data_IF_583821259336
#
_entry.id   IF_583821259336
#
_cell.length_a   1.000
_cell.length_b   1.000
_cell.length_c   1.000
_cell.angle_alpha   90.00
_cell.angle_beta   90.00
_cell.angle_gamma   90.00
#
_symmetry.space_group_name_H-M   'P 1'
#
loop_
_entity.id
_entity.type
_entity.pdbx_description
1 polymer ?
#
# COMPACT_ATOMS: atom_id res chain seq x y z
N UNK A 1 25.71 4.66 -0.15
CA UNK A 1 25.04 4.25 0.78
C UNK A 1 25.84 3.34 2.29
N UNK A 2 25.74 3.97 2.77
CA UNK A 2 26.47 3.80 4.37
C UNK A 2 26.13 2.37 5.52
N UNK A 3 24.75 1.67 5.12
CA UNK A 3 24.31 0.96 5.57
C UNK A 3 25.02 -0.57 5.57
N UNK A 4 26.00 -1.31 6.90
CA UNK A 4 26.27 -2.71 6.55
C UNK A 4 25.46 -3.32 6.28
N UNK A 5 24.14 -3.78 6.34
CA UNK A 5 23.44 -4.51 6.17
C UNK A 5 23.28 -5.07 4.56
N UNK A 6 22.99 -4.25 3.47
CA UNK A 6 23.37 -4.55 2.52
C UNK A 6 24.54 -5.41 1.74
N UNK A 7 24.22 -6.02 1.08
CA UNK A 7 25.18 -6.88 0.15
C UNK A 7 25.84 -6.25 -1.06
N UNK A 8 27.61 -6.48 -1.16
CA UNK A 8 28.39 -5.86 -1.29
C UNK A 8 28.25 -5.31 -3.07
N UNK A 9 27.40 -6.07 -3.56
CA UNK A 9 26.66 -6.14 -5.08
C UNK A 9 25.52 -4.61 -4.71
N UNK A 10 24.69 -4.33 -3.93
CA UNK A 10 24.11 -3.39 -3.85
C UNK A 10 24.69 -2.21 -3.37
N UNK A 11 25.30 -2.21 -2.93
CA UNK A 11 26.51 -1.12 -2.73
C UNK A 11 27.15 -0.52 -3.85
N UNK A 12 27.68 -1.69 -4.89
CA UNK A 12 28.12 -1.28 -6.15
C UNK A 12 27.13 -0.44 -7.08
N UNK A 13 25.91 -1.19 -7.23
CA UNK A 13 24.81 -0.31 -7.72
C UNK A 13 24.40 0.34 -6.82
N UNK A 14 24.24 0.93 -5.91
CA UNK A 14 23.86 2.17 -5.19
C UNK A 14 24.90 3.29 -5.88
N UNK A 15 26.46 2.69 -5.89
CA UNK A 15 27.29 4.08 -6.15
C UNK A 15 27.04 4.49 -7.28
N UNK A 16 26.65 3.42 -8.56
CA UNK A 16 27.12 3.88 -9.73
C UNK A 16 25.74 4.20 -9.90
N UNK A 17 24.34 3.84 -9.49
CA UNK A 17 23.31 4.98 -9.96
C UNK A 17 23.34 6.61 -9.40
N UNK A 18 23.68 6.16 -7.84
CA UNK A 18 24.54 7.57 -7.54
C UNK A 18 25.51 8.79 -8.24
N UNK A 19 26.53 8.10 -9.17
CA UNK A 19 27.36 8.57 -9.66
C UNK A 19 26.32 9.25 -11.21
N UNK A 20 25.68 8.28 -11.70
CA UNK A 20 25.06 8.86 -12.82
C UNK A 20 23.82 9.73 -12.37
N UNK A 21 23.57 9.73 -11.33
CA UNK A 21 22.30 11.03 -10.89
C UNK A 21 23.00 12.11 -10.70
N UNK A 22 24.72 12.15 -10.23
CA UNK A 22 25.49 13.09 -9.94
C UNK A 22 26.28 13.73 -11.21
N UNK A 23 26.05 12.91 -12.22
CA UNK A 23 26.95 13.17 -13.51
C UNK A 23 26.81 14.11 -14.10
N UNK A 24 25.75 15.04 -14.55
CA UNK A 24 25.59 15.79 -14.83
C UNK A 24 24.52 15.93 -16.34
N UNK A 25 24.28 14.62 -17.05
CA UNK A 25 23.97 14.22 -17.92
C UNK A 25 22.91 14.63 -18.17
N UNK A 26 22.21 14.41 -19.39
CA UNK A 26 20.83 14.73 -19.74
C UNK A 26 19.64 13.54 -18.84
N UNK A 27 18.49 14.05 -18.45
CA UNK A 27 17.95 13.64 -17.79
C UNK A 27 17.23 12.13 -18.25
N UNK A 28 17.07 11.78 -19.28
CA UNK A 28 16.63 10.95 -20.13
C UNK A 28 17.46 9.71 -20.59
N UNK A 29 19.25 10.56 -20.50
CA UNK A 29 20.11 9.55 -20.81
C UNK A 29 20.48 8.80 -19.18
N UNK A 30 20.44 9.79 -18.43
CA UNK A 30 20.77 9.60 -16.68
C UNK A 30 19.85 8.05 -16.70
N UNK A 31 18.11 8.05 -16.81
CA UNK A 31 17.24 6.71 -16.47
C UNK A 31 17.87 6.11 -17.46
N UNK A 32 17.40 6.13 -18.92
CA UNK A 32 18.20 5.14 -19.78
C UNK A 32 19.65 4.37 -19.14
N UNK A 33 20.62 4.97 -18.81
CA UNK A 33 21.45 4.49 -18.15
C UNK A 33 21.49 3.16 -17.22
N UNK A 34 20.78 3.68 -16.22
CA UNK A 34 20.29 3.14 -15.05
C UNK A 34 19.44 1.95 -15.15
N UNK A 35 18.47 2.37 -16.08
CA UNK A 35 17.66 1.00 -16.77
C UNK A 35 18.69 -0.07 -16.93
N UNK A 36 19.60 0.29 -17.99
CA UNK A 36 20.01 -0.52 -18.82
C UNK A 36 21.09 -1.21 -17.87
N UNK A 37 21.85 -0.93 -17.01
CA UNK A 37 21.95 -1.15 -15.57
C UNK A 37 21.79 -2.14 -15.23
N UNK A 38 20.78 -2.01 -14.87
CA UNK A 38 19.53 -2.77 -14.11
C UNK A 38 19.52 -4.04 -14.86
N UNK A 39 18.67 -3.69 -15.93
CA UNK A 39 18.86 -5.11 -16.51
C UNK A 39 19.84 -6.35 -17.42
N UNK A 40 20.82 -5.37 -17.40
CA UNK A 40 22.42 -5.91 -17.63
C UNK A 40 22.97 -6.50 -15.94
N UNK A 41 22.21 -6.06 -15.32
CA UNK A 41 22.89 -6.81 -13.47
C UNK A 41 22.31 -7.55 -13.41
N UNK A 42 20.50 -7.80 -13.56
CA UNK A 42 19.92 -9.21 -13.43
C UNK A 42 20.42 -10.41 -14.36
N UNK A 43 20.66 -9.80 -15.77
CA UNK A 43 21.02 -10.90 -16.71
C UNK A 43 22.32 -11.43 -16.13
N UNK A 44 23.40 -10.84 -15.06
CA UNK A 44 24.82 -11.31 -14.91
C UNK A 44 24.62 -12.10 -13.27
N UNK A 45 23.58 -11.52 -12.75
CA UNK A 45 23.40 -12.84 -11.61
C UNK A 45 22.53 -13.35 -11.78
N UNK A 46 21.40 -13.92 -12.72
CA UNK A 46 21.31 -14.77 -13.12
C UNK A 46 21.54 -15.81 -14.05
N UNK A 47 22.92 -15.74 -14.48
CA UNK A 47 24.05 -16.37 -15.82
C UNK A 47 25.38 -17.35 -14.44
N UNK A 48 24.61 -16.44 -13.46
CA UNK A 48 25.79 -17.13 -12.19
C UNK A 48 27.32 -16.09 -12.82
N UNK A 49 27.64 -14.83 -13.19
CA UNK A 49 28.60 -14.34 -14.03
C UNK A 49 29.28 -13.95 -12.25
N UNK A 50 28.62 -13.76 -11.56
CA UNK A 50 28.98 -12.79 -10.00
C UNK A 50 29.59 -13.53 -9.19
N UNK A 51 30.74 -13.40 -8.54
CA UNK A 51 31.37 -14.05 -7.84
C UNK A 51 30.73 -13.83 -5.78
N UNK A 52 31.16 -15.06 -5.31
CA UNK A 52 30.38 -15.30 -3.82
C UNK A 52 30.75 -13.84 -3.12
N UNK A 53 31.12 -13.25 -3.52
CA UNK A 53 31.90 -12.44 -1.89
C UNK A 53 30.88 -10.85 -2.60
N UNK A 54 29.94 -11.00 -3.73
CA UNK A 54 29.28 -9.89 -4.20
C UNK A 54 27.96 -9.68 -3.34
N UNK A 55 27.48 -11.27 -2.88
CA UNK A 55 26.34 -11.31 -2.28
C UNK A 55 26.45 -11.30 -0.77
N UNK A 56 27.59 -11.63 0.08
CA UNK A 56 28.01 -11.38 0.89
C UNK A 56 27.31 -10.22 1.70
N UNK A 57 26.47 -10.61 3.25
CA UNK A 57 25.54 -9.91 3.83
C UNK A 57 26.36 -9.86 5.41
N UNK A 58 26.91 -8.46 5.98
CA UNK A 58 27.57 -8.49 7.01
C UNK A 58 26.59 -7.72 8.06
N UNK A 59 26.39 -8.83 9.66
CA UNK A 59 25.82 -8.00 10.86
C UNK A 59 26.53 -8.23 11.86
N UNK A 60 26.73 -7.46 12.54
CA UNK A 60 27.24 -7.48 14.04
C UNK A 60 25.98 -8.22 15.28
N UNK A 61 26.69 -9.02 16.02
CA UNK A 61 25.82 -9.58 17.35
C UNK A 61 26.09 -8.36 18.31
N UNK A 62 24.94 -8.26 18.72
CA UNK A 62 24.88 -7.10 19.67
C UNK A 62 24.39 -8.52 21.27
N UNK A 63 24.27 -9.39 21.48
CA UNK A 63 23.82 -10.15 22.41
C UNK A 63 24.51 -11.57 22.01
N UNK A 64 24.93 -12.57 22.82
CA UNK A 64 25.30 -13.86 22.46
C UNK A 64 24.06 -14.25 21.76
N UNK A 65 24.19 -15.43 20.85
CA UNK A 65 23.06 -16.14 19.64
C UNK A 65 22.06 -16.75 20.39
N UNK A 66 22.61 -17.43 21.45
CA UNK A 66 21.19 -17.81 22.85
C UNK A 66 20.69 -17.24 23.31
N UNK A 67 20.56 -16.05 23.50
CA UNK A 67 20.29 -14.91 24.09
C UNK A 67 19.13 -14.11 23.28
N UNK A 68 18.85 -14.60 22.18
CA UNK A 68 18.21 -13.78 21.03
C UNK A 68 16.60 -14.51 21.23
N UNK A 69 15.63 -13.91 21.56
CA UNK A 69 14.13 -13.97 21.87
C UNK A 69 13.96 -14.69 20.51
N UNK A 70 14.45 -13.28 19.53
CA UNK A 70 13.84 -13.96 18.07
C UNK A 70 14.77 -14.74 16.65
N UNK A 71 15.41 -15.03 17.71
CA UNK A 71 16.68 -16.30 17.08
C UNK A 71 16.03 -17.22 15.75
N UNK A 72 15.13 -17.17 15.36
CA UNK A 72 14.59 -17.68 13.95
C UNK A 72 13.95 -16.61 12.94
N UNK A 73 13.61 -15.33 13.36
CA UNK A 73 13.66 -14.39 11.85
C UNK A 73 15.23 -13.74 11.86
N UNK A 74 15.84 -14.18 12.38
CA UNK A 74 17.07 -13.08 12.14
C UNK A 74 18.38 -13.96 11.43
N UNK A 75 18.61 -13.66 9.83
CA UNK A 75 19.51 -14.51 9.38
C UNK A 75 21.15 -14.68 10.08
N UNK A 76 21.62 -13.23 10.28
CA UNK A 76 23.11 -13.37 11.57
C UNK A 76 22.93 -14.21 12.60
N UNK A 77 21.71 -14.24 13.60
CA UNK A 77 21.59 -15.28 14.32
C UNK A 77 21.40 -17.05 13.87
N UNK A 78 20.45 -16.84 13.10
CA UNK A 78 20.81 -18.21 12.84
C UNK A 78 21.90 -18.96 12.04
N UNK A 79 22.67 -18.34 11.15
CA UNK A 79 24.28 -18.36 10.91
C UNK A 79 24.72 -18.59 11.74
N UNK A 80 24.96 -17.58 13.37
CA UNK A 80 25.51 -17.52 14.25
C UNK A 80 25.75 -19.07 15.45
N UNK A 81 24.08 -19.06 15.41
CA UNK A 81 23.76 -20.47 16.06
C UNK A 81 24.49 -22.01 15.52
N UNK A 82 24.27 -21.90 13.95
CA UNK A 82 24.93 -23.22 13.36
C UNK A 82 26.35 -22.40 13.53
N UNK A 83 27.53 -21.81 13.32
CA UNK A 83 29.15 -21.84 13.88
C UNK A 83 28.87 -22.43 15.36
N UNK A 84 27.90 -21.76 16.02
CA UNK A 84 28.74 -22.48 17.50
C UNK A 84 28.20 -24.40 17.39
N UNK A 85 27.04 -24.88 16.22
CA UNK A 85 27.07 -26.22 16.37
C UNK A 85 28.24 -26.68 16.09
N UNK A 86 28.85 -26.20 14.49
CA UNK A 86 29.84 -26.62 13.83
C UNK A 86 31.47 -26.09 15.27
N UNK A 87 31.51 -25.90 16.28
CA UNK A 87 32.16 -25.99 17.12
C UNK A 87 33.45 -24.37 16.46
N UNK A 88 32.65 -23.71 15.92
CA UNK A 88 33.51 -22.27 15.63
C UNK A 88 32.70 -21.45 17.25
N UNK A 89 33.86 -20.73 17.48
CA UNK A 89 33.88 -19.70 18.29
C UNK A 89 33.25 -18.42 17.87
N UNK A 90 32.04 -18.12 18.76
CA UNK A 90 31.24 -16.98 18.43
C UNK A 90 31.09 -15.98 19.30
N UNK A 91 31.46 -14.72 19.77
CA UNK A 91 31.61 -13.64 20.40
C UNK A 91 30.53 -12.60 20.33
N UNK A 92 29.76 -12.14 22.03
CA UNK A 92 29.30 -10.45 21.78
C UNK A 92 30.45 -9.46 21.01
N UNK A 93 29.12 -9.12 19.99
CA UNK A 93 30.16 -7.89 19.14
C UNK A 93 30.68 -8.30 17.95
N UNK A 94 30.96 -9.91 17.81
CA UNK A 94 31.31 -10.16 16.72
C UNK A 94 30.31 -10.10 14.92
N UNK A 95 31.07 -10.03 13.82
CA UNK A 95 30.49 -9.45 12.51
C UNK A 95 29.98 -10.73 12.01
N UNK A 96 29.23 -11.89 11.88
CA UNK A 96 28.65 -12.37 11.09
C UNK A 96 27.93 -12.06 9.42
N UNK A 97 29.45 -13.25 9.11
CA UNK A 97 29.03 -12.72 7.38
C UNK A 97 28.05 -14.05 7.14
N UNK A 98 26.50 -13.58 5.78
CA UNK A 98 26.37 -14.62 5.78
C UNK A 98 25.36 -14.40 4.12
N UNK A 99 24.88 -15.42 3.60
CA UNK A 99 23.89 -15.23 2.11
C UNK A 99 23.31 -15.92 2.56
N UNK A 100 22.31 -15.77 1.68
CA UNK A 100 20.95 -16.09 1.13
C UNK A 100 21.05 -16.90 0.11
N UNK A 101 20.75 -18.46 0.72
CA UNK A 101 21.05 -19.54 -0.45
C UNK A 101 19.65 -20.03 -0.74
N UNK A 102 19.48 -20.46 -1.96
CA UNK A 102 18.90 -21.96 -2.93
C UNK A 102 19.29 -23.04 -3.16
N UNK A 103 18.51 -24.42 -3.38
CA UNK A 103 18.79 -25.42 -3.34
C UNK A 103 18.95 -26.05 -4.49
N UNK A 104 19.93 -26.70 -4.82
CA UNK A 104 19.78 -26.79 -6.85
C UNK A 104 19.09 -28.22 -7.18
N UNK A 105 18.70 -28.38 -6.61
CA UNK A 105 17.71 -29.47 -7.13
C UNK A 105 16.36 -29.19 -7.54
N UNK A 106 16.01 -29.26 -8.56
CA UNK A 106 14.41 -28.48 -8.58
C UNK A 106 13.27 -29.59 -7.76
N UNK A 107 13.09 -30.08 -7.74
CA UNK A 107 11.97 -30.31 -6.29
C UNK A 107 12.46 -29.80 -5.27
N UNK A 108 13.72 -29.95 -4.64
CA UNK A 108 14.16 -28.70 -3.40
C UNK A 108 14.12 -27.46 -3.58
N UNK A 109 13.89 -27.01 -4.59
CA UNK A 109 13.71 -25.35 -5.05
C UNK A 109 12.07 -25.33 -4.71
N UNK A 110 11.47 -26.06 -5.38
CA UNK A 110 9.78 -25.89 -4.95
C UNK A 110 10.07 -25.90 -3.41
N UNK A 111 10.33 -26.78 -2.01
CA UNK A 111 10.62 -26.45 -1.39
C UNK A 111 11.22 -25.30 -0.36
N UNK A 112 12.40 -25.11 -0.73
CA UNK A 112 12.89 -24.34 -0.45
C UNK A 112 12.33 -22.14 -0.52
N UNK A 113 11.07 -22.74 -1.82
CA UNK A 113 10.44 -21.26 -1.79
C UNK A 113 9.56 -21.74 -0.66
N UNK A 114 9.09 -22.48 -0.14
CA UNK A 114 8.49 -22.33 1.21
C UNK A 114 8.85 -22.10 2.59
N UNK A 115 10.29 -22.59 2.54
CA UNK A 115 11.09 -22.16 4.13
C UNK A 115 11.69 -20.60 3.71
N UNK A 116 11.49 -19.99 5.19
CA UNK A 116 11.68 -18.28 5.07
C UNK A 116 13.28 -18.20 4.87
N UNK A 117 13.39 -17.33 4.14
CA UNK A 117 14.84 -16.76 3.61
C UNK A 117 15.90 -17.00 4.86
N UNK A 118 15.35 -16.61 6.15
CA UNK A 118 16.61 -17.06 7.25
C UNK A 118 16.95 -18.21 7.52
N UNK A 119 15.80 -19.31 7.30
CA UNK A 119 16.59 -20.61 7.23
C UNK A 119 16.95 -21.18 5.88
N UNK A 120 17.54 -20.23 5.25
CA UNK A 120 17.92 -20.40 3.94
C UNK A 120 19.43 -19.57 4.28
N UNK A 121 19.83 -18.69 4.93
CA UNK A 121 20.47 -18.52 5.53
C UNK A 121 22.42 -19.41 5.74
N UNK A 122 23.09 -19.18 5.12
CA UNK A 122 24.36 -20.00 5.06
C UNK A 122 25.70 -18.95 5.43
N UNK A 123 26.81 -19.58 5.96
CA UNK A 123 27.72 -18.96 6.16
C UNK A 123 28.69 -18.99 4.58
N UNK A 124 29.61 -17.96 4.29
CA UNK A 124 30.43 -18.10 3.33
C UNK A 124 30.97 -19.28 2.74
N UNK A 125 31.50 -20.23 4.03
CA UNK A 125 32.88 -21.11 3.97
C UNK A 125 31.72 -22.10 3.81
N UNK A 126 30.65 -22.47 4.07
CA UNK A 126 29.97 -23.28 3.75
C UNK A 126 29.30 -23.91 2.32
N UNK A 127 29.36 -22.62 1.62
CA UNK A 127 28.63 -22.28 0.40
C UNK A 127 29.85 -22.83 -0.61
N UNK A 128 31.05 -22.21 -0.20
CA UNK A 128 32.56 -22.66 -1.16
C UNK A 128 32.63 -24.12 -0.49
N UNK A 129 32.06 -24.90 0.24
CA UNK A 129 32.67 -26.15 0.73
C UNK A 129 31.53 -26.99 -0.05
N UNK A 130 30.29 -26.48 -0.37
CA UNK A 130 29.09 -27.51 -0.80
C UNK A 130 29.45 -27.86 -2.16
N UNK A 131 30.67 -27.19 -3.29
CA UNK A 131 30.89 -27.21 -4.27
C UNK A 131 29.43 -27.46 -5.39
N UNK A 132 28.95 -26.63 -5.26
CA UNK A 132 27.57 -25.99 -6.05
C UNK A 132 26.53 -26.44 -5.40
N UNK A 133 26.25 -27.84 -4.67
CA UNK A 133 24.88 -27.85 -4.52
C UNK A 133 24.23 -26.51 -3.75
N UNK A 134 24.78 -25.80 -3.05
CA UNK A 134 24.12 -23.95 -2.69
C UNK A 134 24.51 -22.80 -3.34
N UNK A 135 23.36 -22.78 -3.81
CA UNK A 135 23.97 -21.53 -4.63
C UNK A 135 22.91 -19.91 -3.86
N UNK A 136 23.68 -18.86 -4.10
CA UNK A 136 22.92 -17.50 -3.84
C UNK A 136 21.40 -17.10 -4.92
N UNK A 137 20.55 -17.02 -4.04
CA UNK A 137 18.43 -16.95 -4.58
C UNK A 137 18.87 -15.69 -4.84
N UNK A 138 19.24 -15.44 -6.39
CA UNK A 138 19.23 -14.57 -6.78
C UNK A 138 17.74 -13.78 -7.44
N UNK A 139 16.73 -14.51 -7.15
CA UNK A 139 15.39 -13.50 -7.13
C UNK A 139 15.73 -12.88 -5.89
N UNK A 140 16.06 -13.43 -4.15
CA UNK A 140 15.71 -12.58 -3.24
C UNK A 140 16.46 -11.39 -3.10
N UNK A 141 18.04 -11.68 -3.86
CA UNK A 141 18.68 -10.47 -3.59
C UNK A 141 18.13 -9.39 -4.59
N UNK A 142 17.55 -10.03 -5.92
CA UNK A 142 17.14 -8.64 -6.89
C UNK A 142 16.14 -7.48 -6.16
N UNK A 143 15.27 -8.86 -5.18
CA UNK A 143 13.93 -7.57 -4.63
C UNK A 143 13.83 -7.52 -3.89
N UNK A 144 15.29 -7.85 -2.42
CA UNK A 144 15.56 -7.53 -1.32
C UNK A 144 16.47 -6.74 -0.90
N UNK A 145 17.84 -6.80 -1.83
CA UNK A 145 18.94 -6.18 -1.76
C UNK A 145 19.05 -4.83 -2.87
N UNK A 146 18.49 -5.03 -3.94
CA UNK A 146 18.76 -4.10 -5.12
C UNK A 146 17.80 -3.30 -4.83
N UNK A 147 16.55 -3.78 -5.39
CA UNK A 147 15.41 -2.65 -5.77
C UNK A 147 15.42 -2.08 -4.79
N UNK A 148 15.16 -2.27 -3.74
CA UNK A 148 14.74 -0.98 -2.58
C UNK A 148 15.87 -0.05 -2.49
N UNK A 149 17.23 -0.46 -2.21
CA UNK A 149 18.11 0.71 -2.29
C UNK A 149 18.06 1.60 -3.43
N UNK A 150 17.99 1.31 -4.75
CA UNK A 150 18.34 1.99 -5.67
C UNK A 150 16.48 2.55 -6.23
N UNK A 151 15.52 1.78 -6.07
CA UNK A 151 14.13 2.80 -6.10
C UNK A 151 14.22 4.13 -4.83
N UNK A 152 14.53 3.90 -3.71
CA UNK A 152 15.22 5.16 -3.04
C UNK A 152 15.71 6.62 -3.90
N UNK A 153 17.15 6.04 -4.07
CA UNK A 153 18.16 7.02 -5.09
C UNK A 153 16.91 7.51 -6.06
N UNK A 154 16.49 6.64 -7.39
CA UNK A 154 15.61 6.98 -8.08
C UNK A 154 14.32 7.65 -8.04
N UNK A 155 13.79 7.67 -7.38
CA UNK A 155 12.23 8.03 -6.25
C UNK A 155 12.05 9.42 -7.09
N UNK A 156 13.29 10.56 -6.61
CA UNK A 156 12.90 12.08 -7.22
C UNK A 156 12.97 12.28 -8.59
N UNK A 157 13.55 11.17 -9.48
CA UNK A 157 13.39 11.14 -10.66
C UNK A 157 12.21 11.32 -11.38
N UNK A 158 11.61 11.86 -12.27
CA UNK A 158 11.02 12.06 -13.18
C UNK A 158 10.52 10.84 -14.47
N UNK A 159 10.16 9.84 -14.65
CA UNK A 159 10.49 8.79 -15.61
C UNK A 159 11.06 7.45 -15.13
N UNK A 160 11.40 7.36 -13.76
CA UNK A 160 11.29 6.46 -13.27
C UNK A 160 10.29 5.83 -11.94
N UNK A 161 9.90 4.46 -11.87
CA UNK A 161 9.07 4.19 -11.05
C UNK A 161 9.63 2.67 -10.48
N UNK A 162 9.52 2.18 -9.33
CA UNK A 162 9.48 1.01 -8.94
C UNK A 162 9.09 -0.21 -9.33
N UNK A 163 8.28 0.19 -10.36
CA UNK A 163 7.37 -0.86 -11.09
C UNK A 163 8.34 -1.14 -12.71
N UNK A 164 8.79 -0.06 -12.58
CA UNK A 164 9.28 -0.26 -14.27
C UNK A 164 10.97 -0.36 -13.39
N UNK A 165 11.56 -0.13 -12.44
CA UNK A 165 12.72 -0.43 -11.94
C UNK A 165 12.44 -2.27 -11.71
N UNK A 166 11.59 -2.93 -11.06
CA UNK A 166 11.13 -4.41 -10.84
C UNK A 166 10.96 -4.53 -11.94
N UNK A 167 10.29 -4.10 -13.31
CA UNK A 167 10.38 -4.72 -14.72
C UNK A 167 11.91 -5.27 -15.11
N UNK A 168 12.14 -3.96 -14.70
CA UNK A 168 13.97 -3.53 -15.64
C UNK A 168 15.05 -5.28 -14.82
N UNK A 169 14.64 -5.51 -14.00
CA UNK A 169 15.50 -6.26 -12.90
C UNK A 169 14.25 -7.88 -13.23
N UNK A 170 13.81 -7.43 -14.07
CA UNK A 170 12.85 -9.15 -14.72
C UNK A 170 12.10 -9.47 -13.28
N UNK A 171 11.24 -8.88 -12.31
CA UNK A 171 11.03 -8.72 -11.13
C UNK A 171 9.17 -8.66 -11.60
N UNK A 172 7.93 -9.32 -11.43
CA UNK A 172 6.72 -9.27 -11.42
C UNK A 172 6.64 -8.11 -10.75
N UNK A 173 6.57 -6.87 -11.68
CA UNK A 173 5.84 -5.74 -11.57
C UNK A 173 5.04 -5.23 -10.56
N UNK A 174 3.79 -6.28 -10.56
CA UNK A 174 2.44 -6.39 -10.40
C UNK A 174 2.33 -6.42 -8.53
N UNK A 175 3.66 -7.03 -8.21
CA UNK A 175 4.16 -7.20 -6.60
C UNK A 175 4.33 -5.61 -6.07
N UNK A 176 5.05 -4.81 -6.71
CA UNK A 176 5.31 -3.58 -6.40
C UNK A 176 4.71 -2.20 -6.72
N UNK A 177 3.71 -2.58 -7.16
CA UNK A 177 3.13 -1.39 -7.17
C UNK A 177 2.15 -0.97 -5.72
N UNK A 178 2.21 -1.81 -4.87
CA UNK A 178 1.71 -2.02 -3.99
C UNK A 178 2.05 -1.60 -2.15
N UNK A 179 3.50 -1.18 -2.82
CA UNK A 179 4.29 -1.03 -1.54
C UNK A 179 4.46 0.49 -1.19
N UNK A 180 4.04 1.53 -2.22
CA UNK A 180 4.04 2.62 -2.10
C UNK A 180 2.77 3.31 -1.23
N UNK A 181 1.37 2.46 -1.25
CA UNK A 181 0.21 3.25 -0.50
C UNK A 181 -0.72 1.21 0.08
N UNK A 182 -0.58 1.31 1.27
CA UNK A 182 -1.26 0.30 2.41
C UNK A 182 -0.58 -0.93 2.73
N UNK A 183 0.16 -0.95 3.53
CA UNK A 183 0.37 -1.52 4.92
C UNK A 183 0.60 -0.16 6.57
N UNK A 184 -0.03 -1.01 7.03
CA UNK A 184 0.59 0.20 8.66
C UNK A 184 1.86 -0.30 9.47
N UNK A 185 3.11 -0.17 8.43
CA UNK A 185 4.21 -0.45 9.50
C UNK A 185 4.08 1.15 10.45
N UNK A 186 4.52 1.37 11.29
CA UNK A 186 4.73 2.14 11.97
C UNK A 186 5.97 3.18 11.20
N UNK A 187 5.36 4.52 11.13
CA UNK A 187 6.37 5.44 9.99
C UNK A 187 7.46 5.38 11.34
N UNK A 188 9.03 4.85 10.91
CA UNK A 188 10.16 5.31 11.38
C UNK A 188 10.28 6.36 10.71
N UNK A 189 10.17 7.62 11.41
CA UNK A 189 10.36 8.94 11.21
C UNK A 189 11.10 9.38 10.66
N UNK A 190 12.26 9.04 9.79
CA UNK A 190 13.00 8.93 8.85
C UNK A 190 12.53 8.37 7.32
N UNK A 191 11.35 8.60 6.72
CA UNK A 191 11.15 8.18 5.64
C UNK A 191 10.24 9.44 4.85
N UNK A 192 10.15 10.38 5.44
CA UNK A 192 9.13 11.72 5.31
C UNK A 192 10.28 12.46 4.16
N UNK A 193 9.88 11.85 2.50
CA UNK A 193 10.07 12.80 1.38
C UNK A 193 9.27 12.60 0.54
N UNK A 194 8.19 11.37 0.14
CA UNK A 194 7.95 11.22 -0.80
C UNK A 194 6.12 11.03 -0.03
N UNK A 195 5.26 12.23 0.71
CA UNK A 195 4.19 12.01 0.86
C UNK A 195 3.73 12.38 -0.28
N UNK A 196 3.04 12.01 -1.13
CA UNK A 196 2.07 12.38 -1.77
C UNK A 196 0.70 11.92 -0.76
N UNK A 197 -0.28 13.44 -0.23
CA UNK A 197 -1.45 13.63 0.43
C UNK A 197 -2.18 12.45 -0.27
N UNK A 198 -2.69 11.74 0.66
CA UNK A 198 -4.11 11.02 0.44
C UNK A 198 -4.86 11.63 -0.42
N UNK A 199 -5.03 13.61 -0.32
CA UNK A 199 -5.97 14.31 -0.63
C UNK A 199 -5.83 14.59 -2.76
N UNK A 200 -4.46 13.95 -2.49
CA UNK A 200 -4.32 14.36 -4.30
C UNK A 200 -4.01 13.09 -4.95
N UNK A 201 -4.75 11.99 -3.93
CA UNK A 201 -4.57 10.80 -5.26
C UNK A 201 -6.05 10.95 -5.58
N UNK A 202 -6.35 10.19 -6.81
CA UNK A 202 -7.28 10.22 -7.74
C UNK A 202 -8.62 9.44 -7.13
N UNK A 203 -10.00 9.46 -6.88
CA UNK A 203 -11.37 9.25 -6.16
C UNK A 203 -10.96 8.04 -6.20
N UNK A 204 -11.37 7.12 -7.45
CA UNK A 204 -11.07 5.51 -7.42
C UNK A 204 -10.31 5.24 -6.96
N UNK A 205 -8.80 5.45 -6.45
CA UNK A 205 -7.83 4.54 -5.57
C UNK A 205 -7.94 4.93 -4.04
N UNK A 206 -8.39 6.29 -3.86
CA UNK A 206 -8.80 6.94 -2.89
C UNK A 206 -9.56 6.14 -1.90
N UNK A 207 -10.97 6.25 -2.55
CA UNK A 207 -12.24 5.25 -1.99
C UNK A 207 -12.36 3.87 -1.97
N UNK A 208 -11.00 3.17 -2.81
CA UNK A 208 -11.25 1.65 -3.15
C UNK A 208 -11.53 0.86 -2.01
N UNK A 209 -11.03 1.38 -0.68
CA UNK A 209 -11.28 0.13 0.28
C UNK A 209 -12.89 0.71 1.29
N UNK A 210 -13.74 1.90 0.70
CA UNK A 210 -14.27 2.25 1.27
C UNK A 210 -15.85 1.62 1.27
N UNK A 211 -16.91 1.73 2.17
CA UNK A 211 -18.02 0.45 1.94
C UNK A 211 -19.39 1.80 1.01
N UNK A 212 -20.03 1.10 0.05
CA UNK A 212 -20.40 1.80 -0.79
C UNK A 212 -21.74 2.08 -0.78
N UNK A 213 -22.27 3.35 -0.85
CA UNK A 213 -23.55 3.53 -0.48
C UNK A 213 -24.61 2.94 -1.74
N UNK A 214 -25.60 2.10 -0.38
CA UNK A 214 -26.81 1.60 -1.42
C UNK A 214 -28.01 2.17 -1.39
N UNK A 215 -29.11 1.90 -2.24
CA UNK A 215 -30.06 2.78 -2.36
C UNK A 215 -31.50 1.46 -2.58
N UNK A 216 -32.51 1.48 -2.01
CA UNK A 216 -33.46 0.72 -2.74
C UNK A 216 -34.28 1.36 -3.59
N UNK A 217 -34.79 1.05 -4.43
CA UNK A 217 -36.00 1.60 -5.16
C UNK A 217 -37.00 1.03 -5.19
N UNK A 218 -38.02 1.65 -4.80
CA UNK A 218 -39.55 1.70 -4.42
C UNK A 218 -40.34 1.17 -5.53
N UNK A 219 -39.87 1.56 -6.94
CA UNK A 219 -40.18 0.98 -7.86
C UNK A 219 -40.29 -0.26 -8.38
N UNK A 220 -38.84 -1.14 -8.71
CA UNK A 220 -38.17 -2.21 -9.06
C UNK A 220 -37.81 -2.85 -7.67
N UNK A 221 -37.84 -2.58 -6.26
CA UNK A 221 -37.58 -3.12 -5.29
C UNK A 221 -35.60 -3.03 -5.00
N UNK A 222 -35.57 -3.16 -6.14
CA UNK A 222 -33.59 -3.60 -6.31
C UNK A 222 -33.04 -2.42 -5.16
N UNK A 223 -31.78 -3.48 -4.77
CA UNK A 223 -30.40 -2.44 -4.26
C UNK A 223 -29.56 -2.10 -4.82
N UNK A 224 -29.39 -0.93 -5.40
CA UNK A 224 -28.24 -0.77 -5.92
C UNK A 224 -27.19 0.48 -5.66
N UNK A 225 -25.76 0.16 -6.31
CA UNK A 225 -25.12 1.28 -5.21
C UNK A 225 -25.64 2.95 -6.42
N UNK A 226 -25.19 4.08 -5.07
CA UNK A 226 -25.31 5.31 -5.28
C UNK A 226 -24.01 5.99 -5.60
N UNK A 227 -24.27 6.12 -7.56
CA UNK A 227 -23.39 6.46 -8.05
C UNK A 227 -22.58 8.09 -7.74
N UNK A 228 -23.71 9.16 -7.15
CA UNK A 228 -23.69 10.29 -6.53
C UNK A 228 -24.35 11.33 -7.64
N UNK A 229 -23.30 11.96 -8.01
CA UNK A 229 -24.37 13.66 -9.13
C UNK A 229 -25.06 12.86 -10.47
N UNK A 230 -24.00 12.20 -10.71
CA UNK A 230 -24.02 11.62 -12.46
C UNK A 230 -24.11 9.93 -11.81
N UNK A 231 -24.85 9.02 -12.91
CA UNK A 231 -24.33 7.71 -13.31
C UNK A 231 -24.04 7.67 -14.63
N UNK A 232 -23.38 6.56 -14.91
CA UNK A 232 -22.98 6.21 -15.88
C UNK A 232 -24.01 5.24 -17.30
N UNK A 233 -24.34 5.87 -18.07
CA UNK A 233 -25.72 5.07 -18.76
C UNK A 233 -24.42 3.91 -19.27
N UNK A 234 -25.16 2.81 -19.69
CA UNK A 234 -24.51 1.33 -20.33
C UNK A 234 -24.31 1.64 -21.78
N UNK A 235 -24.53 2.68 -22.46
CA UNK A 235 -24.25 3.05 -23.23
C UNK A 235 -23.02 4.22 -23.32
N UNK A 236 -21.77 4.29 -23.95
CA UNK A 236 -20.69 5.86 -24.00
C UNK A 236 -21.51 6.55 -24.95
N UNK A 237 -21.01 7.88 -23.74
CA UNK A 237 -21.62 9.58 -24.00
C UNK A 237 -22.98 10.09 -23.34
N UNK A 238 -23.49 9.28 -22.88
CA UNK A 238 -24.62 9.83 -22.35
C UNK A 238 -24.49 9.67 -20.66
N UNK A 239 -23.99 11.17 -19.75
CA UNK A 239 -24.53 10.94 -18.69
C UNK A 239 -25.73 11.74 -18.11
N UNK A 240 -26.23 10.47 -17.05
CA UNK A 240 -27.90 10.86 -16.73
C UNK A 240 -27.41 11.26 -15.17
N UNK A 241 -28.34 11.99 -14.52
CA UNK A 241 -28.74 12.26 -13.27
C UNK A 241 -28.82 11.16 -12.55
N UNK A 242 -27.43 10.84 -11.18
CA UNK A 242 -27.28 9.71 -10.78
C UNK A 242 -28.96 9.77 -9.30
N UNK A 243 -29.81 9.99 -9.80
CA UNK A 243 -31.12 10.22 -9.29
C UNK A 243 -31.95 9.41 -9.77
N UNK A 244 -31.39 8.68 -10.72
CA UNK A 244 -32.28 8.04 -11.32
C UNK A 244 -31.54 6.62 -11.22
N UNK A 245 -32.50 4.97 -10.60
CA UNK A 245 -32.53 4.09 -10.61
C UNK A 245 -31.79 3.50 -11.91
N UNK A 246 -30.61 2.85 -11.72
CA UNK A 246 -29.59 2.28 -12.93
C UNK A 246 -30.12 1.11 -13.24
N UNK A 247 -31.17 0.09 -12.81
CA UNK A 247 -31.93 -0.62 -13.14
C UNK A 247 -32.78 -1.04 -14.61
N UNK A 248 -32.43 -0.95 -15.79
CA UNK A 248 -32.88 -1.03 -16.95
C UNK A 248 -34.23 -1.36 -16.95
N UNK A 249 -34.81 -2.61 -15.94
CA UNK A 249 -36.36 -3.19 -16.21
C UNK A 249 -36.78 -2.09 -14.98
N UNK A 250 -36.77 -1.26 -14.85
CA UNK A 250 -37.39 -0.33 -14.24
C UNK A 250 -38.62 0.25 -14.28
N UNK A 251 -39.64 0.27 -14.11
CA UNK A 251 -41.47 1.06 -14.64
C UNK A 251 -41.08 2.51 -14.50
N UNK A 252 -40.10 2.89 -12.97
CA UNK A 252 -40.29 4.42 -12.94
C UNK A 252 -38.70 4.34 -12.08
N UNK A 253 -38.08 4.81 -12.99
CA UNK A 253 -36.18 5.18 -12.60
C UNK A 253 -36.41 6.91 -12.16
N UNK A 254 -36.92 7.35 -12.06
CA UNK A 254 -36.67 8.51 -11.36
C UNK A 254 -36.89 8.23 -10.04
N UNK A 255 -35.98 9.58 -9.93
CA UNK A 255 -36.18 9.69 -8.15
C UNK A 255 -36.02 8.03 -7.50
N UNK A 256 -35.29 7.34 -7.79
CA UNK A 256 -35.73 5.88 -7.16
C UNK A 256 -36.93 5.40 -7.18
N UNK A 257 -37.69 5.45 -8.20
CA UNK A 257 -38.93 5.17 -7.93
C UNK A 257 -40.06 6.39 -7.01
N UNK A 258 -39.45 6.95 -6.54
CA UNK A 258 -39.98 8.18 -5.25
C UNK A 258 -41.39 9.40 -6.40
N UNK A 259 -42.10 9.64 -5.88
CA UNK A 259 -43.28 10.04 -6.16
C UNK A 259 -42.77 12.31 -6.68
N UNK A 260 -41.68 12.01 -5.99
CA UNK A 260 -41.01 13.43 -6.15
C UNK A 260 -39.41 13.32 -5.27
N UNK A 261 -38.72 14.46 -5.46
CA UNK A 261 -37.19 15.26 -5.12
C UNK A 261 -37.15 14.94 -3.71
N UNK A 262 -38.65 15.65 -2.93
CA UNK A 262 -38.55 15.99 -1.65
C UNK A 262 -38.52 14.68 -0.64
N UNK A 263 -39.54 13.67 -1.18
CA UNK A 263 -39.26 12.19 -0.90
C UNK A 263 -37.91 11.56 -0.86
N UNK A 264 -37.07 11.88 -2.57
CA UNK A 264 -36.33 11.21 -2.66
C UNK A 264 -34.98 12.35 -1.51
N UNK A 265 -35.07 13.47 -1.45
CA UNK A 265 -34.07 14.19 -0.37
C UNK A 265 -34.02 13.72 0.93
N UNK A 266 -35.21 13.26 1.54
CA UNK A 266 -35.78 12.64 2.86
C UNK A 266 -34.95 11.75 3.27
N UNK A 267 -35.24 10.48 1.98
CA UNK A 267 -34.59 9.56 2.06
C UNK A 267 -32.98 8.76 1.98
N UNK A 268 -32.68 9.57 1.00
CA UNK A 268 -31.36 9.55 1.09
C UNK A 268 -30.18 10.79 1.89
N UNK A 269 -30.90 11.40 2.38
CA UNK A 269 -30.29 12.21 3.67
C UNK A 269 -30.58 11.79 5.18
N UNK A 270 -31.93 10.53 5.13
CA UNK A 270 -32.04 9.27 6.55
C UNK A 270 -31.20 8.44 6.19
N UNK A 271 -31.34 7.70 5.13
CA UNK A 271 -30.24 6.84 4.75
C UNK A 271 -28.29 7.38 4.71
N UNK A 272 -28.07 8.76 4.88
CA UNK A 272 -26.68 8.78 4.51
C UNK A 272 -26.43 8.73 5.94
N UNK A 273 -27.67 9.50 6.59
CA UNK A 273 -27.46 10.03 8.42
C UNK A 273 -27.09 8.76 8.80
N UNK A 274 -27.94 7.61 8.89
CA UNK A 274 -27.80 6.48 9.28
C UNK A 274 -26.67 5.83 9.21
N UNK A 275 -26.46 5.74 7.70
CA UNK A 275 -24.64 5.26 7.34
C UNK A 275 -23.64 6.03 7.86
N UNK A 276 -23.47 7.21 8.29
CA UNK A 276 -22.30 8.06 8.63
C UNK A 276 -21.93 7.27 10.05
N UNK A 277 -23.45 7.38 10.76
CA UNK A 277 -23.58 7.12 12.50
C UNK A 277 -23.23 5.74 12.50
N UNK A 278 -23.64 4.75 11.50
CA UNK A 278 -23.05 3.55 11.59
C UNK A 278 -21.80 2.97 11.47
N UNK A 279 -20.73 4.09 11.15
CA UNK A 279 -19.39 4.01 10.81
C UNK A 279 -18.80 4.91 12.01
N UNK A 280 -19.05 5.93 12.51
CA UNK A 280 -19.12 6.90 13.53
C UNK A 280 -18.94 5.46 14.64
N UNK A 281 -20.21 5.36 15.21
CA UNK A 281 -20.00 3.74 16.04
C UNK A 281 -19.31 2.68 16.05
N UNK A 282 -18.92 2.41 15.03
CA UNK A 282 -17.73 0.87 14.74
C UNK A 282 -16.77 1.70 14.77
N UNK A 283 -16.03 3.00 14.75
CA UNK A 283 -15.36 3.36 15.12
C UNK A 283 -15.19 3.86 16.74
N UNK A 284 -15.72 4.37 17.31
CA UNK A 284 -16.13 4.11 18.73
C UNK A 284 -16.05 2.98 19.36
N UNK A 285 -16.73 2.05 18.89
CA UNK A 285 -16.30 0.52 19.31
C UNK A 285 -15.12 0.22 20.04
N UNK A 286 -14.29 1.12 19.18
CA UNK A 286 -12.84 0.39 19.92
C UNK A 286 -12.09 -1.14 20.10
N UNK A 287 -12.80 -0.98 18.89
CA UNK A 287 -12.01 -2.78 18.43
C UNK A 287 -10.31 -2.81 18.24
N UNK A 288 -9.61 -4.05 18.93
CA UNK A 288 -8.48 -3.79 18.25
C UNK A 288 -8.16 -5.23 18.44
N UNK A 289 -7.05 -5.38 17.41
CA UNK A 289 -6.55 -6.91 17.01
C UNK A 289 -4.97 -6.60 17.20
N UNK A 290 -4.42 -7.94 17.77
CA UNK A 290 -2.77 -8.18 18.08
C UNK A 290 -2.88 -7.68 16.33
N UNK A 291 -1.15 -7.49 16.40
CA UNK A 291 -0.19 -7.27 15.06
C UNK A 291 0.01 -8.68 14.76
N UNK A 292 0.83 -10.04 15.78
CA UNK A 292 0.89 -11.19 15.59
C UNK A 292 0.07 -11.96 15.01
N UNK A 293 0.07 -12.86 14.34
CA UNK A 293 -0.70 -13.58 13.65
C UNK A 293 -0.71 -15.20 14.37
N UNK A 294 0.02 -15.33 15.06
CA UNK A 294 0.15 -16.36 15.74
C UNK A 294 -0.68 -16.44 17.23
N UNK A 295 -0.75 -14.95 17.38
CA UNK A 295 -1.84 -14.71 18.81
C UNK A 295 -3.24 -15.02 18.58
N UNK A 296 -3.78 -15.24 19.52
CA UNK A 296 -4.95 -16.11 19.98
C UNK A 296 -5.95 -15.15 20.14
N UNK A 297 -5.51 -14.11 20.92
CA UNK A 297 -6.58 -12.78 20.67
C UNK A 297 -7.19 -12.38 19.22
N UNK A 298 -8.32 -12.64 18.34
CA UNK A 298 -8.96 -12.26 17.54
C UNK A 298 -9.00 -11.17 17.77
N UNK A 299 -10.26 -10.47 18.50
CA UNK A 299 -10.78 -8.84 18.48
C UNK A 299 -10.93 -8.85 20.17
N UNK A 300 -10.32 -7.65 20.34
CA UNK A 300 -11.05 -7.27 22.06
C UNK A 300 -11.22 -6.00 22.13
N UNK A 301 -11.85 -4.87 23.06
CA UNK A 301 -12.15 -4.17 23.72
C UNK A 301 -11.17 -3.49 24.51
N UNK A 302 -10.63 -4.43 25.41
CA UNK A 302 -9.64 -4.16 26.17
C UNK A 302 -8.26 -3.63 25.66
N UNK A 303 -7.64 -2.27 26.22
CA UNK A 303 -6.71 -1.84 26.11
C UNK A 303 -5.94 -2.00 27.20
N UNK A 304 -4.45 -2.43 27.03
CA UNK A 304 -3.62 -2.11 28.13
C UNK A 304 -2.87 -0.87 28.22
N UNK A 305 -2.66 -0.71 29.79
CA UNK A 305 -2.03 0.71 29.79
C UNK A 305 -0.70 1.33 29.62
N UNK A 306 -0.24 0.36 29.26
CA UNK A 306 1.35 0.49 28.60
C UNK A 306 1.73 0.68 27.54
N UNK A 307 2.69 1.87 27.32
CA UNK A 307 3.21 2.34 26.40
C UNK A 307 3.57 1.39 25.12
N UNK A 308 2.63 1.51 23.77
CA UNK A 308 2.65 0.79 23.00
C UNK A 308 1.45 0.07 22.26
N UNK A 309 0.25 0.17 23.49
CA UNK A 309 -0.39 -0.95 23.61
C UNK A 309 -0.13 -1.97 23.26
N UNK A 310 0.42 -2.75 24.27
CA UNK A 310 1.02 -4.07 23.92
C UNK A 310 -0.14 -5.21 24.58
N UNK A 311 -0.06 -6.17 23.79
CA UNK A 311 -1.05 -6.92 23.51
C UNK A 311 -1.24 -7.76 25.50
N UNK A 312 -2.52 -8.05 25.46
CA UNK A 312 -2.98 -8.63 26.94
C UNK A 312 -3.13 -10.37 26.82
N UNK A 313 -3.17 -11.01 25.63
CA UNK A 313 -2.65 -12.38 25.38
C UNK A 313 -1.51 -13.02 26.08
N UNK A 314 -1.52 -14.16 27.09
CA UNK A 314 -0.85 -15.07 27.77
C UNK A 314 0.40 -15.22 26.78
N UNK A 315 1.89 -14.61 26.90
CA UNK A 315 3.04 -14.66 26.87
C UNK A 315 2.82 -14.21 24.98
N UNK A 316 1.96 -13.42 24.79
CA UNK A 316 2.52 -12.48 22.94
C UNK A 316 3.26 -11.06 23.20
N UNK A 317 4.04 -10.98 22.73
CA UNK A 317 5.08 -10.03 22.90
C UNK A 317 4.35 -8.52 21.61
N UNK A 318 3.22 -9.28 20.95
CA UNK A 318 2.86 -8.31 20.27
C UNK A 318 2.05 -7.05 20.63
N UNK A 319 1.84 -5.79 19.87
CA UNK A 319 0.73 -4.90 20.03
C UNK A 319 -0.34 -4.54 19.50
N UNK A 320 -1.76 -4.34 20.07
CA UNK A 320 -2.76 -4.16 19.45
C UNK A 320 -2.81 -2.93 18.84
N UNK A 321 -3.68 -3.50 17.38
CA UNK A 321 -3.73 -1.83 16.89
C UNK A 321 -5.58 -2.24 16.67
N UNK A 322 -6.08 -0.59 16.64
CA UNK A 322 -7.54 -0.49 16.22
C UNK A 322 -7.65 -1.28 14.70
N UNK A 323 -9.11 -2.21 15.00
CA UNK A 323 -9.36 -2.91 13.04
C UNK A 323 -9.88 -1.92 12.43
N UNK A 324 -10.59 -0.57 12.97
CA UNK A 324 -11.17 0.30 12.38
C UNK A 324 -10.79 1.36 12.82
N UNK A 325 -9.73 2.16 11.95
CA UNK A 325 -8.98 3.71 12.31
C UNK A 325 -9.18 5.02 12.11
N UNK A 326 -8.79 5.64 12.60
CA UNK A 326 -9.12 7.23 12.24
C UNK A 326 -9.49 7.42 10.78
N UNK A 327 -8.38 7.04 10.05
CA UNK A 327 -8.14 7.10 8.94
C UNK A 327 -9.07 6.50 7.64
N UNK A 328 -9.73 5.03 8.14
CA UNK A 328 -10.74 4.65 7.58
C UNK A 328 -11.75 5.72 7.42
N UNK A 329 -12.39 5.92 8.89
CA UNK A 329 -13.62 6.70 9.30
C UNK A 329 -13.74 7.39 8.11
N UNK A 330 -12.48 8.52 8.18
CA UNK A 330 -12.21 10.10 7.63
C UNK A 330 -12.29 9.39 6.31
N UNK A 331 -12.22 8.59 5.64
CA UNK A 331 -12.32 8.41 4.15
C UNK A 331 -12.87 7.87 3.75
N UNK A 332 -14.11 7.29 4.59
CA UNK A 332 -15.57 7.12 4.72
C UNK A 332 -16.68 8.31 4.56
N UNK A 333 -16.27 9.44 5.19
CA UNK A 333 -17.04 10.37 5.42
C UNK A 333 -16.58 11.20 4.24
N UNK A 334 -15.68 11.36 3.45
CA UNK A 334 -15.17 12.22 2.75
C UNK A 334 -15.69 11.65 1.18
N UNK A 335 -15.68 10.28 1.13
CA UNK A 335 -16.73 9.69 0.28
C UNK A 335 -17.73 9.54 0.21
N UNK A 336 -18.53 9.91 1.64
CA UNK A 336 -20.22 10.13 0.65
C UNK A 336 -19.88 11.85 0.67
N UNK A 337 -19.52 12.92 0.86
CA UNK A 337 -18.93 14.12 0.53
C UNK A 337 -18.54 14.33 -0.80
N UNK A 338 -18.05 14.06 -1.48
CA UNK A 338 -17.84 13.65 -2.88
C UNK A 338 -18.62 13.37 -3.53
N UNK A 339 -19.12 11.92 -3.27
CA UNK A 339 -20.58 11.87 -3.77
C UNK A 339 -21.82 12.63 -3.91
N UNK A 340 -21.78 13.81 -2.98
CA UNK A 340 -22.84 14.73 -2.98
C UNK A 340 -21.92 16.23 -4.04
N UNK A 341 -20.76 16.35 -4.11
CA UNK A 341 -20.22 17.28 -4.40
C UNK A 341 -20.07 17.90 -6.09
N UNK A 342 -21.08 18.54 -6.57
CA UNK A 342 -21.40 18.31 -7.87
C UNK A 342 -20.23 19.18 -8.59
N UNK A 343 -19.68 20.30 -7.55
CA UNK A 343 -18.23 20.76 -8.52
C UNK A 343 -16.80 20.16 -8.85
N UNK A 344 -16.48 19.31 -7.73
CA UNK A 344 -15.70 17.90 -7.60
C UNK A 344 -16.01 16.76 -9.12
N UNK A 345 -17.33 16.41 -8.72
CA UNK A 345 -17.58 15.36 -9.75
C UNK A 345 -17.63 15.93 -11.09
N UNK A 346 -17.85 17.35 -11.38
CA UNK A 346 -17.71 17.42 -13.24
C UNK A 346 -16.27 17.61 -12.71
N UNK A 347 -15.67 18.65 -12.56
CA UNK A 347 -13.75 18.04 -12.25
C UNK A 347 -13.35 16.93 -12.77
N UNK A 348 -14.12 15.42 -11.83
CA UNK A 348 -13.62 14.21 -12.60
C UNK A 348 -13.70 13.97 -13.62
N UNK A 349 -15.20 14.28 -14.40
CA UNK A 349 -15.80 14.00 -15.07
C UNK A 349 -14.41 14.54 -16.35
N UNK A 350 -14.49 15.62 -16.59
CA UNK A 350 -13.37 16.27 -17.17
C UNK A 350 -12.01 15.68 -17.09
N UNK A 351 -11.47 15.97 -16.29
CA UNK A 351 -10.26 15.35 -15.57
C UNK A 351 -9.93 13.91 -16.53
N UNK A 352 -11.01 12.81 -16.51
CA UNK A 352 -10.92 11.54 -17.37
C UNK A 352 -11.49 11.68 -18.83
N UNK A 353 -11.69 12.96 -18.84
CA UNK A 353 -11.81 13.31 -20.85
C UNK A 353 -10.80 13.90 -21.13
N UNK A 354 -10.03 14.21 -20.44
CA UNK A 354 -9.02 15.34 -20.83
C UNK A 354 -9.40 16.50 -21.59
N UNK A 355 -10.50 17.29 -21.14
CA UNK A 355 -11.21 18.03 -22.02
C UNK A 355 -10.88 19.22 -20.85
N UNK A 356 -10.16 20.38 -20.19
CA UNK A 356 -9.94 21.28 -19.65
C UNK A 356 -10.94 22.45 -20.21
N UNK A 357 -12.08 22.68 -20.43
CA UNK A 357 -12.73 23.97 -20.67
C UNK A 357 -13.63 24.31 -19.99
N UNK A 358 -14.35 25.42 -19.36
CA UNK A 358 -15.38 26.27 -18.95
C UNK A 358 -16.04 25.75 -19.13
N UNK A 359 -16.19 25.81 -20.78
CA UNK A 359 -17.84 25.56 -21.99
C UNK A 359 -18.34 24.06 -21.71
N UNK A 360 -16.88 23.19 -21.47
CA UNK A 360 -17.99 21.94 -20.91
C UNK A 360 -18.10 21.72 -19.57
N UNK A 361 -17.16 22.42 -18.63
CA UNK A 361 -18.27 22.06 -17.10
C UNK A 361 -19.61 22.89 -17.18
N UNK A 362 -19.78 24.07 -18.04
CA UNK A 362 -21.00 24.35 -17.93
C UNK A 362 -22.38 23.50 -18.75
N UNK A 363 -21.96 22.67 -19.91
CA UNK A 363 -22.76 21.89 -20.32
C UNK A 363 -22.93 20.71 -19.54
N UNK A 364 -22.09 20.04 -18.60
CA UNK A 364 -22.34 18.84 -17.37
C UNK A 364 -23.14 19.86 -16.66
N UNK A 365 -23.26 20.98 -16.19
CA UNK A 365 -23.87 21.58 -14.92
C UNK A 365 -25.76 22.02 -15.85
N UNK A 366 -25.18 22.15 -17.21
CA UNK A 366 -26.66 22.28 -17.91
C UNK A 366 -27.81 20.66 -18.24
N UNK A 367 -26.75 19.49 -17.91
CA UNK A 367 -27.30 18.07 -18.13
C UNK A 367 -28.17 17.98 -17.21
N UNK A 368 -27.93 18.70 -16.17
CA UNK A 368 -28.34 18.56 -14.76
C UNK A 368 -29.70 19.20 -14.21
N UNK A 369 -30.74 19.23 -13.74
CA UNK A 369 -31.95 20.34 -13.51
C UNK A 369 -31.29 20.47 -12.58
N UNK A 370 -31.59 22.26 -12.30
CA UNK A 370 -31.51 23.27 -11.50
C UNK A 370 -31.87 22.97 -9.98
N UNK A 371 -33.01 22.14 -10.01
CA UNK A 371 -33.38 21.42 -8.27
C UNK A 371 -32.94 20.05 -8.13
N UNK A 372 -32.30 19.70 -9.37
CA UNK A 372 -31.24 18.64 -8.88
C UNK A 372 -30.05 18.81 -8.09
N UNK A 373 -29.78 19.57 -8.89
CA UNK A 373 -28.72 20.91 -7.81
C UNK A 373 -28.77 21.43 -6.88
N UNK A 374 -29.73 21.39 -6.51
CA UNK A 374 -30.09 22.08 -4.91
C UNK A 374 -30.44 21.06 -3.97
N UNK A 375 -30.82 20.03 -4.52
CA UNK A 375 -30.91 18.80 -3.59
C UNK A 375 -29.83 18.36 -3.61
N UNK A 376 -28.99 18.16 -4.50
CA UNK A 376 -27.13 17.89 -4.08
C UNK A 376 -26.43 18.40 -3.30
N UNK A 377 -26.58 19.87 -3.45
CA UNK A 377 -26.27 21.05 -2.59
C UNK A 377 -26.48 20.77 -1.19
N UNK A 378 -27.43 20.55 -0.89
CA UNK A 378 -28.46 20.02 0.48
C UNK A 378 -27.74 19.09 1.35
N UNK A 379 -27.60 18.17 0.16
CA UNK A 379 -27.54 16.66 1.01
C UNK A 379 -26.29 16.89 1.10
N UNK A 380 -24.86 17.21 0.34
CA UNK A 380 -24.03 17.96 0.48
C UNK A 380 -23.62 18.56 1.93
N UNK A 381 -24.62 20.03 1.67
CA UNK A 381 -24.37 20.42 3.63
C UNK A 381 -24.20 19.41 4.51
N UNK A 382 -25.41 18.39 4.81
CA UNK A 382 -25.36 17.44 5.62
C UNK A 382 -24.35 16.43 5.58
N UNK A 383 -23.58 16.17 4.61
CA UNK A 383 -22.57 15.68 4.79
C UNK A 383 -21.03 16.84 5.37
N UNK A 384 -21.19 17.71 5.28
CA UNK A 384 -20.47 18.59 5.84
C UNK A 384 -20.39 19.18 6.81
N UNK A 385 -22.04 19.09 7.36
CA UNK A 385 -21.78 19.31 9.23
C UNK A 385 -21.24 18.17 9.61
N UNK A 386 -21.47 16.94 8.87
CA UNK A 386 -20.71 15.72 9.67
C UNK A 386 -19.53 15.10 9.93
N UNK A 387 -18.63 16.25 8.58
CA UNK A 387 -17.41 16.64 8.39
C UNK A 387 -16.33 17.22 9.17
N UNK A 388 -17.30 18.80 9.22
CA UNK A 388 -16.79 19.53 10.59
C UNK A 388 -16.58 19.37 11.66
N UNK A 389 -17.39 17.98 12.34
CA UNK A 389 -17.03 17.68 13.56
C UNK A 389 -16.13 16.48 13.61
N UNK A 390 -15.40 16.38 12.74
CA UNK A 390 -14.38 15.86 13.15
C UNK A 390 -13.26 16.53 13.29
N UNK A 391 -12.64 16.56 13.79
CA UNK A 391 -10.94 17.47 14.60
C UNK A 391 -10.10 16.82 13.22
N UNK A 392 -9.93 15.68 12.65
CA UNK A 392 -9.07 15.37 11.56
C UNK A 392 -9.16 16.03 10.19
N UNK A 393 -10.47 16.94 10.05
CA UNK A 393 -10.76 17.46 8.80
C UNK A 393 -10.35 19.23 8.86
N UNK A 394 -9.96 19.48 9.87
CA UNK A 394 -9.14 20.59 9.76
C UNK A 394 -7.87 20.79 10.46
N UNK A 395 -6.87 21.13 10.34
CA UNK A 395 -5.70 21.36 10.03
C UNK A 395 -5.15 22.50 11.15
N UNK A 396 -5.14 22.71 12.25
CA UNK A 396 -5.01 24.11 13.13
C UNK A 396 -3.76 24.63 12.32
N UNK A 397 -3.73 25.89 11.88
CA UNK A 397 -2.33 26.67 11.71
C UNK A 397 -1.75 26.58 13.09
N UNK A 398 -0.54 26.58 13.42
CA UNK A 398 0.36 26.45 14.05
C UNK A 398 0.56 28.41 14.10
#
# INVERSE_FOLDING_TARGET
MVRRDWCIQSKETGRYVLDQILSGDDRDAVVNNIHDHLEQLAKRMRSGDLPLEKYVITKGLSKHPNDYPDGKTQPHVHVAKMMLKANRPVNIGDHIPYVITMQSSEQEQKASTKTSAVERARHPEEIKRSNGELKPDVEWYLAQQILPPTGRLCEPMEGTSPSIMAEKLGLDSRKYHLTGAGNGHEIDDENLVDFIPASSLPDNERFKEVEKLHLTCLACGESNEFCGVFAKGSTVDKVTSGLSCPNPDCSHPDFWGGPGHLQLWSRVSNIMTMFIRRHIQKYYLGVVKCDDPACTISETRQLSVGTGCPCLGRGCTGRVRPVYTERMLYDQLKYIESLMDVNHTCEQILFKQETDTIAAKTELLRSISKLDTEMMRQLHSVAQSHLHKSAYHFIEPS
#
